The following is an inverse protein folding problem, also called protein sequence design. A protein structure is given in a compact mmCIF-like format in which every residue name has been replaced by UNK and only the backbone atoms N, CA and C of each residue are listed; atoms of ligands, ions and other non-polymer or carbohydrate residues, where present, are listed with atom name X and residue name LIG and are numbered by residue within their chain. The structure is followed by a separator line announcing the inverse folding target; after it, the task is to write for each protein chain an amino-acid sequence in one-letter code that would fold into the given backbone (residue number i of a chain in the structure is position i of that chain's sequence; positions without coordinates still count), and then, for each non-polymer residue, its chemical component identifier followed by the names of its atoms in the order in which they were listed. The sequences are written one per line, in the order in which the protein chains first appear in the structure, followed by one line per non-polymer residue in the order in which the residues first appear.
data_IF_797488743519
#
_entry.id   IF_797488743519
#
_cell.length_a   1.000
_cell.length_b   1.000
_cell.length_c   1.000
_cell.angle_alpha   90.00
_cell.angle_beta   90.00
_cell.angle_gamma   90.00
#
_symmetry.space_group_name_H-M   'P 1'
#
loop_
_entity.id
_entity.type
_entity.pdbx_description
1 polymer ?
#
# COMPACT_ATOMS: atom_id res chain seq x y z
N UNK A 1 0.50 -12.43 11.49
CA UNK A 1 1.02 -11.93 10.12
C UNK A 1 -0.27 -11.17 9.64
N UNK A 2 -0.39 -9.64 8.93
CA UNK A 2 -0.96 -9.06 8.96
C UNK A 2 -1.14 -9.51 7.26
N UNK A 3 -2.46 -9.42 7.42
CA UNK A 3 -3.19 -9.45 5.85
C UNK A 3 -3.85 -8.04 5.19
N UNK A 4 -3.26 -7.41 4.48
CA UNK A 4 -4.35 -6.00 3.94
C UNK A 4 -4.95 -5.77 2.41
N UNK A 5 -5.69 -5.92 2.03
CA UNK A 5 -6.07 -5.32 0.25
C UNK A 5 -5.02 -4.23 0.32
N UNK A 6 -4.76 -4.62 -1.46
CA UNK A 6 -3.87 -3.71 -2.10
C UNK A 6 -4.82 -2.82 -2.75
N UNK A 7 -4.78 -1.61 -2.27
CA UNK A 7 -5.57 -0.23 -2.91
C UNK A 7 -5.01 0.37 -3.60
N UNK A 8 -3.44 0.37 -4.27
CA UNK A 8 -2.66 1.26 -4.93
C UNK A 8 -1.51 0.06 -5.50
N UNK A 9 -1.23 0.00 -6.57
CA UNK A 9 0.00 -0.90 -7.48
C UNK A 9 0.64 -0.29 -6.47
N UNK A 10 2.18 -1.28 -6.14
CA UNK A 10 3.45 -0.64 -6.01
C UNK A 10 4.39 -1.83 -5.96
N UNK A 11 5.28 -1.47 -5.40
CA UNK A 11 6.78 -2.23 -5.49
C UNK A 11 7.42 -2.22 -3.98
N UNK A 12 7.11 -3.74 -2.89
CA UNK A 12 7.85 -3.67 -2.39
C UNK A 12 9.16 -3.21 -2.15
N UNK A 13 9.78 -2.18 -1.26
CA UNK A 13 11.12 -2.53 -1.51
C UNK A 13 12.21 -3.31 -0.85
N UNK A 14 11.73 -3.90 0.00
CA UNK A 14 12.25 -5.26 0.87
C UNK A 14 12.15 -6.48 -0.28
N UNK A 15 11.18 -6.77 -0.48
CA UNK A 15 10.89 -8.52 -1.22
C UNK A 15 11.58 -8.24 -2.86
N UNK A 16 11.20 -7.16 -3.24
CA UNK A 16 11.46 -6.80 -4.77
C UNK A 16 10.17 -7.33 -5.44
N UNK A 17 9.17 -7.30 -4.96
CA UNK A 17 7.68 -7.92 -5.20
C UNK A 17 6.98 -6.60 -5.61
N UNK A 18 6.18 -6.89 -7.03
CA UNK A 18 5.29 -5.98 -7.24
C UNK A 18 3.99 -6.62 -6.35
N UNK A 19 2.93 -5.51 -6.64
CA UNK A 19 1.40 -6.06 -5.95
C UNK A 19 0.44 -5.01 -5.99
N UNK A 20 -0.29 -5.71 -7.36
CA UNK A 20 -1.57 -4.97 -7.87
C UNK A 20 -2.50 -4.32 -6.90
N UNK A 21 -3.24 -3.47 -7.53
CA UNK A 21 -4.49 -3.16 -6.88
C UNK A 21 -5.40 -4.61 -6.95
N UNK A 22 -6.08 -4.68 -5.80
CA UNK A 22 -6.88 -5.78 -5.59
C UNK A 22 -6.14 -7.00 -4.75
N UNK A 23 -4.52 -6.72 -5.04
CA UNK A 23 -4.15 -7.96 -4.26
C UNK A 23 -4.27 -8.13 -2.92
N UNK A 24 -3.69 -9.51 -1.85
CA UNK A 24 -3.41 -9.45 -0.88
C UNK A 24 -1.87 -9.03 -0.17
N UNK A 25 -1.38 -8.26 0.41
CA UNK A 25 -0.32 -8.17 1.04
C UNK A 25 -0.15 -8.69 2.27
N UNK A 26 0.84 -9.34 2.63
CA UNK A 26 0.93 -10.07 3.82
C UNK A 26 2.28 -10.01 4.29
N UNK A 27 1.94 -9.48 5.39
CA UNK A 27 3.54 -8.88 6.14
C UNK A 27 3.19 -9.19 7.71
N UNK A 28 4.50 -9.37 8.43
CA UNK A 28 4.87 -9.58 9.53
C UNK A 28 5.33 -8.39 10.58
N UNK A 29 5.46 -7.28 9.92
CA UNK A 29 6.10 -5.76 9.49
C UNK A 29 4.79 -5.03 10.17
N UNK A 30 4.64 -5.13 11.00
CA UNK A 30 3.22 -4.37 11.81
C UNK A 30 4.00 -2.37 11.27
N UNK A 31 4.95 -1.57 10.98
CA UNK A 31 5.67 -0.74 10.41
C UNK A 31 5.73 -0.39 9.47
N UNK A 32 5.90 -1.50 8.08
CA UNK A 32 5.32 -1.16 6.98
C UNK A 32 4.54 -1.59 6.95
N UNK A 33 3.43 -2.38 7.10
CA UNK A 33 1.85 -2.02 6.96
C UNK A 33 1.40 -1.01 7.67
N UNK A 34 1.85 -0.55 8.59
CA UNK A 34 1.39 1.24 8.87
C UNK A 34 2.05 2.24 7.80
N UNK A 35 3.05 2.22 7.83
CA UNK A 35 3.65 3.13 6.45
C UNK A 35 2.42 2.81 5.52
N UNK A 36 2.21 1.79 4.77
CA UNK A 36 1.80 1.61 3.15
C UNK A 36 0.37 1.98 3.36
N UNK A 37 -0.56 1.41 4.61
CA UNK A 37 -1.81 2.11 4.67
C UNK A 37 -2.06 3.68 5.30
N UNK A 38 -1.17 4.29 5.72
CA UNK A 38 -0.98 5.95 5.97
C UNK A 38 -0.65 6.47 4.56
N UNK A 39 0.30 5.79 3.64
CA UNK A 39 0.56 6.45 1.85
C UNK A 39 -0.68 5.87 1.72
N UNK A 40 -1.06 4.83 1.77
CA UNK A 40 -2.55 4.51 0.77
C UNK A 40 -2.50 3.61 -0.01
N UNK A 41 -1.46 2.60 0.12
CA UNK A 41 -0.91 1.50 -0.64
C UNK A 41 -1.96 0.37 -0.46
N UNK A 42 -2.48 0.48 1.47
CA UNK A 42 -3.14 -1.04 1.58
C UNK A 42 -4.60 -0.58 2.01
N UNK A 43 -4.65 -1.21 2.27
CA UNK A 43 -6.96 -1.21 3.35
C UNK A 43 -6.26 -1.27 4.71
N UNK A 44 -7.18 -1.03 5.31
CA UNK A 44 -6.82 -0.92 6.90
C UNK A 44 -7.08 -2.94 7.37
N UNK A 45 -6.23 -3.18 8.01
CA UNK A 45 -5.87 -4.53 8.25
C UNK A 45 -7.25 -5.00 9.36
N UNK A 46 -8.08 -6.19 8.98
CA UNK A 46 -8.93 -6.81 9.62
C UNK A 46 -9.13 -6.03 11.20
N UNK A 47 -7.63 -6.48 11.66
CA UNK A 47 -7.52 -6.61 13.64
C UNK A 47 -7.50 -5.12 13.58
N UNK A 48 -7.72 -4.12 13.72
CA UNK A 48 -7.74 -2.36 13.92
C UNK A 48 -9.15 -1.90 13.70
N UNK A 49 -10.17 -2.66 14.66
CA UNK A 49 -11.04 -1.44 14.34
C UNK A 49 -10.90 0.08 15.13
N UNK A 50 -11.39 1.13 14.82
CA UNK A 50 -11.63 2.13 15.20
C UNK A 50 -10.29 2.70 15.17
N UNK A 51 -9.72 4.41 13.99
CA UNK A 51 -10.26 5.37 14.41
C UNK A 51 -10.31 5.99 13.23
N UNK A 52 -10.89 6.90 12.79
CA UNK A 52 -11.39 7.77 11.78
C UNK A 52 -10.00 8.66 11.20
N UNK A 53 -9.84 8.67 9.89
CA UNK A 53 -9.42 10.37 9.74
C UNK A 53 -9.38 10.70 8.38
N UNK A 54 -10.14 11.04 7.51
CA UNK A 54 -10.41 11.46 5.72
C UNK A 54 -9.19 11.82 5.12
N UNK A 55 -9.37 11.15 4.32
CA UNK A 55 -8.50 12.14 2.91
C UNK A 55 -7.39 12.72 3.22
N UNK A 56 -6.27 12.76 1.91
CA UNK A 56 -6.36 12.89 0.53
C UNK A 56 -5.67 11.89 -0.09
N UNK A 57 -5.91 11.98 -1.13
CA UNK A 57 -6.19 11.53 -2.82
C UNK A 57 -5.19 12.17 -2.95
N UNK A 58 -4.08 11.64 -3.80
CA UNK A 58 -3.18 11.97 -5.07
C UNK A 58 -2.99 10.77 -5.92
N UNK A 59 -3.90 10.88 -6.73
CA UNK A 59 -3.92 9.96 -8.06
C UNK A 59 -3.10 10.59 -8.96
N UNK A 60 -2.09 9.79 -9.14
CA UNK A 60 -0.93 9.39 -10.31
C UNK A 60 -0.37 10.91 -10.82
N UNK A 61 0.69 10.92 -11.17
CA UNK A 61 1.87 10.84 -12.73
C UNK A 61 2.46 9.61 -12.42
N UNK A 62 2.20 8.95 -13.48
CA UNK A 62 3.73 8.15 -13.96
C UNK A 62 4.19 8.86 -15.21
N UNK A 63 5.38 9.47 -15.62
CA UNK A 63 5.90 9.84 -16.80
C UNK A 63 7.13 8.58 -16.67
N UNK A 64 7.21 7.64 -17.06
CA UNK A 64 8.18 6.79 -18.02
C UNK A 64 8.55 7.77 -19.31
N UNK A 65 9.81 8.62 -19.45
CA UNK A 65 10.15 8.45 -20.43
C UNK A 65 11.51 8.12 -20.54
N UNK A 66 12.21 7.27 -21.04
CA UNK A 66 13.72 7.05 -21.31
C UNK A 66 14.07 7.68 -22.36
N UNK A 67 14.84 8.17 -22.93
CA UNK A 67 15.31 8.36 -23.90
C UNK A 67 15.65 9.65 -24.62
N UNK A 68 16.81 10.29 -25.09
CA UNK A 68 17.91 9.39 -25.52
C UNK A 68 19.16 10.40 -25.58
#
# INVERSE_FOLDING_TARGET
MMKCLVLQTFIDKESGKGYYEGDTYESSDSKRVAFLVKEGFLGKPPNKAQEKKETAKNTKESEQKSSN
#
